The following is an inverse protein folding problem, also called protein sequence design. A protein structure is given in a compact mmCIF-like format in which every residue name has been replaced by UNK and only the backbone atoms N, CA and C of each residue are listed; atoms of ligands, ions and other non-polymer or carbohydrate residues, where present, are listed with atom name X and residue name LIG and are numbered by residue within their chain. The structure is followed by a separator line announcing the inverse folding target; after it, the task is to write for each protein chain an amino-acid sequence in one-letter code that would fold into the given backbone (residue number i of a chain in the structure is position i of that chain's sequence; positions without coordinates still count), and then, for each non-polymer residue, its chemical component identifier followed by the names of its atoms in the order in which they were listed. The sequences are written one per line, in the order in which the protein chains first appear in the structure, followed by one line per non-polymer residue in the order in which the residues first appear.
data_IF_339643539188
#
_entry.id   IF_339643539188
#
_cell.length_a   1.000
_cell.length_b   1.000
_cell.length_c   1.000
_cell.angle_alpha   90.00
_cell.angle_beta   90.00
_cell.angle_gamma   90.00
#
_symmetry.space_group_name_H-M   'P 1'
#
loop_
_entity.id
_entity.type
_entity.pdbx_description
1 polymer ?
#
# COMPACT_ATOMS: atom_id res chain seq x y z
N UNK A 1 -6.10 51.05 12.92
CA UNK A 1 -5.66 50.44 11.70
C UNK A 1 -4.23 50.26 11.85
N UNK A 2 -3.33 50.15 12.34
CA UNK A 2 -1.92 49.70 11.88
C UNK A 2 -1.74 48.79 12.33
N UNK A 3 -2.19 48.14 13.66
CA UNK A 3 -2.29 47.06 14.63
C UNK A 3 -3.25 46.39 13.92
N UNK A 4 -4.04 46.17 13.24
CA UNK A 4 -5.36 45.23 12.66
C UNK A 4 -4.63 44.65 11.20
N UNK A 5 -3.85 45.30 10.30
CA UNK A 5 -3.08 45.19 9.38
C UNK A 5 -2.02 43.73 9.96
N UNK A 6 -1.29 44.15 11.17
CA UNK A 6 0.11 43.18 11.44
C UNK A 6 -0.99 41.98 11.84
N UNK A 7 -1.82 41.59 12.67
CA UNK A 7 -2.76 40.72 12.80
C UNK A 7 -3.54 39.80 12.01
N UNK A 8 -3.71 40.59 10.81
CA UNK A 8 -4.63 40.32 9.64
C UNK A 8 -3.30 39.21 8.54
N UNK A 9 -1.75 39.94 8.56
CA UNK A 9 -0.72 39.47 8.43
C UNK A 9 -0.27 38.08 8.56
N UNK A 10 -0.58 38.05 10.28
CA UNK A 10 0.08 36.95 11.21
C UNK A 10 -1.02 35.25 10.92
N UNK A 11 -2.44 36.19 10.35
CA UNK A 11 -3.55 35.00 10.27
C UNK A 11 -3.06 33.95 8.85
N UNK A 12 -2.43 34.23 7.87
CA UNK A 12 -2.06 33.71 7.06
C UNK A 12 -1.25 32.51 6.70
N UNK A 13 -0.08 32.83 8.48
CA UNK A 13 1.08 31.86 8.08
C UNK A 13 0.79 30.98 8.64
N UNK A 14 -0.62 30.20 9.38
CA UNK A 14 -1.01 29.24 9.81
C UNK A 14 -1.38 28.31 8.84
N UNK A 15 -1.72 28.73 7.90
CA UNK A 15 -2.41 27.95 6.47
C UNK A 15 -1.30 27.50 5.36
N UNK A 16 -0.57 26.66 6.11
CA UNK A 16 0.40 25.84 5.49
C UNK A 16 1.50 24.61 5.60
N UNK A 17 0.59 23.68 6.40
CA UNK A 17 0.85 22.17 5.99
C UNK A 17 -0.48 21.46 6.08
N UNK A 18 -0.66 21.19 5.20
CA UNK A 18 -2.25 19.87 4.61
C UNK A 18 -1.22 19.32 3.18
N UNK A 19 -0.06 18.58 3.57
CA UNK A 19 0.73 17.40 3.14
C UNK A 19 -0.47 16.35 3.95
N UNK A 20 -1.42 16.15 3.33
CA UNK A 20 -2.56 14.85 3.38
C UNK A 20 -2.17 13.75 2.44
N UNK A 21 -0.91 13.17 2.07
CA UNK A 21 -0.29 12.28 2.17
C UNK A 21 -0.33 11.09 3.41
N UNK A 22 -2.00 11.04 3.72
CA UNK A 22 -1.65 9.97 4.90
C UNK A 22 -1.66 8.53 4.57
N UNK A 23 -0.60 8.58 5.57
CA UNK A 23 0.03 6.90 5.44
C UNK A 23 -1.51 5.94 5.20
N UNK A 24 -1.26 4.98 4.51
CA UNK A 24 -2.64 4.02 4.49
C UNK A 24 -2.26 2.55 5.39
N UNK A 25 -2.70 2.91 6.57
CA UNK A 25 -2.86 1.36 7.75
C UNK A 25 -3.20 0.27 7.06
N UNK A 26 -2.45 -1.01 8.20
CA UNK A 26 -3.22 -2.51 7.25
C UNK A 26 -4.49 -2.70 7.35
N UNK A 27 -5.41 -1.77 8.61
CA UNK A 27 -6.95 -1.86 9.10
C UNK A 27 -7.55 -1.31 7.52
N UNK A 28 -7.67 -0.45 6.79
CA UNK A 28 -7.43 0.65 5.93
C UNK A 28 -7.93 -0.27 4.51
N UNK A 29 -6.64 -1.17 4.35
CA UNK A 29 -6.60 -1.91 3.11
C UNK A 29 -7.15 -2.88 3.29
N UNK A 30 -7.30 -3.84 4.01
CA UNK A 30 -7.84 -5.09 4.79
C UNK A 30 -9.50 -4.72 4.83
N UNK A 31 -9.81 -3.67 5.01
CA UNK A 31 -10.90 -3.34 5.13
C UNK A 31 -11.33 -2.94 3.93
N UNK A 32 -10.86 -2.18 2.56
CA UNK A 32 -10.85 -2.27 1.52
C UNK A 32 -11.60 -3.44 0.85
N UNK A 33 -11.01 -4.25 1.05
CA UNK A 33 -10.89 -5.47 0.10
C UNK A 33 -11.81 -6.53 0.30
N UNK A 34 -12.29 -6.03 1.97
CA UNK A 34 -13.45 -6.78 2.51
C UNK A 34 -14.82 -6.43 2.06
N UNK A 35 -14.96 -5.26 1.69
CA UNK A 35 -15.98 -4.42 1.32
C UNK A 35 -16.28 -5.02 0.09
N UNK A 36 -15.07 -4.87 -0.71
CA UNK A 36 -15.32 -5.03 -2.33
C UNK A 36 -15.60 -6.26 -2.69
N UNK A 37 -16.03 -7.56 -1.82
CA UNK A 37 -16.06 -9.18 -1.49
C UNK A 37 -14.75 -9.92 -1.56
N UNK A 38 -13.70 -9.28 -1.39
CA UNK A 38 -12.10 -10.23 -1.52
C UNK A 38 -12.33 -10.33 -0.06
N UNK A 39 -11.92 -11.97 0.11
CA UNK A 39 -11.87 -12.42 1.38
C UNK A 39 -10.62 -12.52 1.65
N UNK A 40 -9.95 -12.22 2.76
CA UNK A 40 -8.93 -11.98 3.06
C UNK A 40 -8.30 -13.20 4.46
N UNK A 41 -8.22 -14.25 4.13
CA UNK A 41 -7.65 -15.17 5.13
C UNK A 41 -6.74 -15.55 5.98
N UNK A 42 -6.35 -16.42 6.97
CA UNK A 42 -4.70 -16.55 7.27
C UNK A 42 -3.91 -17.51 6.19
N UNK A 43 -3.15 -17.33 6.33
CA UNK A 43 -1.68 -17.87 4.88
C UNK A 43 -1.23 -18.47 6.58
N UNK A 44 -0.13 -19.69 5.69
CA UNK A 44 0.53 -20.10 6.39
C UNK A 44 2.43 -19.70 6.32
N UNK A 45 2.95 -19.20 7.17
CA UNK A 45 4.07 -19.12 7.63
C UNK A 45 5.09 -20.45 7.01
N UNK A 46 5.95 -19.37 6.07
CA UNK A 46 7.11 -20.25 5.43
C UNK A 46 8.51 -19.02 4.95
N UNK A 47 9.42 -19.44 6.16
CA UNK A 47 10.28 -18.76 6.44
C UNK A 47 11.21 -18.62 4.86
N UNK A 48 11.40 -20.02 4.18
CA UNK A 48 11.91 -20.15 3.31
C UNK A 48 11.51 -19.23 1.70
N UNK A 49 10.48 -18.72 1.96
CA UNK A 49 9.70 -18.06 1.29
C UNK A 49 10.22 -16.81 1.46
N UNK A 50 10.36 -15.90 -0.06
CA UNK A 50 11.09 -14.48 0.09
C UNK A 50 10.11 -13.47 0.23
N UNK A 51 8.93 -13.76 0.05
CA UNK A 51 7.73 -12.31 0.25
C UNK A 51 7.66 -12.33 1.88
N UNK A 52 7.97 -13.24 2.52
CA UNK A 52 7.75 -13.26 4.00
C UNK A 52 9.36 -13.08 4.67
N UNK A 53 10.16 -13.14 4.17
CA UNK A 53 11.70 -12.63 4.57
C UNK A 53 11.78 -10.65 5.18
N UNK A 54 11.04 -10.20 4.78
CA UNK A 54 10.72 -8.46 4.71
C UNK A 54 11.99 -8.07 3.69
N UNK A 55 11.12 -6.53 3.86
CA UNK A 55 12.60 -5.31 2.87
C UNK A 55 12.63 -4.42 4.15
N UNK A 56 14.09 -4.39 4.01
CA UNK A 56 14.45 -3.39 4.63
C UNK A 56 13.97 -3.23 5.81
N UNK A 57 14.09 -4.21 6.82
CA UNK A 57 13.32 -4.28 8.39
C UNK A 57 11.27 -4.26 8.05
N UNK A 58 11.14 -3.80 7.08
CA UNK A 58 9.45 -4.07 6.69
C UNK A 58 9.11 -5.76 6.99
N UNK A 59 8.56 -6.21 7.96
CA UNK A 59 8.09 -7.51 7.91
C UNK A 59 6.49 -7.31 6.87
N UNK A 60 6.23 -8.39 5.99
CA UNK A 60 4.90 -8.00 5.69
C UNK A 60 3.91 -8.73 6.19
N UNK A 61 2.35 -8.02 6.37
CA UNK A 61 1.41 -8.73 6.47
C UNK A 61 1.03 -9.56 5.24
N UNK A 62 -0.07 -11.12 5.62
CA UNK A 62 0.17 -11.46 4.44
C UNK A 62 -1.18 -12.30 4.55
N UNK A 63 -1.91 -12.43 3.67
CA UNK A 63 -3.37 -13.37 3.46
C UNK A 63 -3.56 -14.30 2.56
N UNK A 64 -4.22 -15.78 2.83
CA UNK A 64 -4.66 -15.96 1.31
C UNK A 64 -6.02 -15.52 1.21
N UNK A 65 -6.00 -15.10 -0.26
CA UNK A 65 -6.72 -14.63 -1.68
C UNK A 65 -6.87 -15.25 -2.96
N UNK A 66 -8.16 -15.96 -2.97
CA UNK A 66 -8.41 -16.83 -3.92
C UNK A 66 -7.42 -18.11 -4.29
N UNK A 67 -6.56 -17.96 -4.89
CA UNK A 67 -6.03 -19.42 -5.23
C UNK A 67 -4.45 -18.79 -4.71
N UNK A 68 -4.18 -17.99 -4.31
CA UNK A 68 -3.04 -16.96 -3.89
C UNK A 68 -2.50 -16.62 -2.67
N UNK A 69 -1.67 -15.79 -2.25
CA UNK A 69 -1.12 -15.02 -1.19
C UNK A 69 -0.94 -13.37 -1.55
N UNK A 70 -1.29 -12.65 -1.14
CA UNK A 70 -1.18 -11.56 -0.87
C UNK A 70 -0.33 -10.84 -0.19
N UNK A 71 0.75 -9.96 -0.11
CA UNK A 71 1.56 -9.76 0.93
C UNK A 71 1.39 -8.02 0.93
N UNK A 72 1.05 -7.66 2.07
CA UNK A 72 1.06 -6.35 2.28
C UNK A 72 2.61 -5.42 3.44
N UNK A 73 3.27 -4.69 2.21
CA UNK A 73 4.80 -4.16 2.89
C UNK A 73 4.15 -2.58 3.38
N UNK A 74 4.00 -2.33 4.14
CA UNK A 74 3.57 -0.85 5.14
C UNK A 74 4.86 -0.51 5.32
N UNK A 75 5.48 0.42 4.39
CA UNK A 75 6.58 1.58 4.51
C UNK A 75 6.11 2.72 5.28
N UNK A 76 7.27 3.81 6.00
CA UNK A 76 6.91 5.38 6.72
C UNK A 76 6.57 6.31 5.86
N UNK A 77 6.59 5.85 4.28
CA UNK A 77 6.82 6.79 3.45
C UNK A 77 6.78 6.16 1.98
N UNK A 78 6.52 6.95 1.24
CA UNK A 78 6.44 6.46 -0.34
C UNK A 78 7.78 6.56 -0.88
N UNK A 79 8.49 7.20 -0.43
CA UNK A 79 10.36 7.25 -1.29
C UNK A 79 10.80 5.71 -0.28
N UNK A 80 10.29 5.51 0.59
CA UNK A 80 10.62 4.32 1.40
C UNK A 80 10.11 2.92 0.97
N UNK A 81 8.97 3.22 0.36
CA UNK A 81 8.25 1.95 -0.15
C UNK A 81 8.73 2.05 -2.04
N UNK A 82 8.86 2.90 -2.39
CA UNK A 82 10.16 3.13 -3.80
C UNK A 82 11.40 2.15 -4.27
N UNK A 83 11.95 2.74 -2.80
CA UNK A 83 13.09 1.74 -2.40
C UNK A 83 13.38 0.51 -1.82
N UNK A 84 12.45 -0.09 -1.13
CA UNK A 84 11.85 -1.05 -0.57
C UNK A 84 11.62 -2.02 -1.86
N UNK A 85 10.74 -1.51 -3.36
CA UNK A 85 10.82 -2.22 -4.39
C UNK A 85 11.53 -2.59 -5.12
N UNK A 86 12.57 -1.33 -5.28
CA UNK A 86 13.54 -1.70 -5.57
C UNK A 86 14.66 -3.07 -5.06
N UNK A 87 14.88 -2.86 -4.20
CA UNK A 87 15.56 -3.39 -3.20
C UNK A 87 15.02 -5.00 -3.36
N UNK A 88 13.89 -5.33 -3.63
CA UNK A 88 13.04 -6.52 -2.92
C UNK A 88 13.34 -7.01 -5.06
N UNK A 89 13.62 -6.74 -6.00
CA UNK A 89 13.63 -6.25 -7.41
C UNK A 89 15.07 -6.75 -7.50
N UNK A 90 16.21 -6.34 -6.81
CA UNK A 90 17.52 -7.00 -7.12
C UNK A 90 18.20 -7.72 -5.90
N UNK A 91 17.20 -8.52 -5.59
CA UNK A 91 17.48 -10.58 -4.67
C UNK A 91 17.29 -10.97 -5.71
N UNK A 92 18.09 -11.59 -6.02
CA UNK A 92 17.89 -13.49 -6.51
C UNK A 92 16.68 -13.90 -6.68
N UNK A 93 15.38 -13.67 -7.50
CA UNK A 93 14.03 -13.47 -7.57
C UNK A 93 14.09 -14.77 -8.28
N UNK A 94 14.19 -16.12 -7.64
CA UNK A 94 13.63 -17.56 -8.59
C UNK A 94 12.44 -17.57 -9.29
N UNK A 95 12.36 -17.60 -10.45
CA UNK A 95 10.63 -17.19 -11.18
C UNK A 95 9.52 -17.50 -10.10
N UNK A 96 9.31 -17.08 -9.22
CA UNK A 96 7.49 -16.84 -8.45
C UNK A 96 7.15 -15.85 -9.46
N UNK A 97 6.14 -16.49 -10.37
CA UNK A 97 4.66 -15.62 -10.77
C UNK A 97 4.08 -14.59 -9.44
N UNK A 98 4.43 -13.41 -9.85
CA UNK A 98 3.47 -12.85 -9.18
C UNK A 98 3.09 -11.21 -9.95
N UNK A 99 2.34 -10.02 -9.27
CA UNK A 99 2.19 -8.61 -9.86
C UNK A 99 2.51 -7.97 -8.55
N UNK A 100 2.99 -7.15 -8.75
CA UNK A 100 3.03 -5.68 -7.78
C UNK A 100 1.85 -4.41 -8.11
N UNK A 101 2.08 -4.11 -7.14
CA UNK A 101 0.80 -3.19 -6.87
C UNK A 101 1.44 -1.99 -6.00
N UNK A 102 1.31 -0.66 -5.85
CA UNK A 102 2.27 0.26 -5.40
C UNK A 102 1.03 1.62 -5.16
N UNK A 103 0.62 1.29 -3.82
CA UNK A 103 -0.08 2.85 -3.14
C UNK A 103 0.18 3.68 -1.89
N UNK A 104 0.40 4.99 -1.88
CA UNK A 104 1.00 5.83 -1.06
C UNK A 104 2.37 4.96 -0.43
N UNK A 105 2.25 4.67 0.87
CA UNK A 105 3.63 3.88 1.54
C UNK A 105 3.55 2.29 1.49
N UNK A 106 2.80 2.06 0.97
CA UNK A 106 2.23 0.41 0.66
C UNK A 106 2.59 -0.26 -0.82
N UNK A 107 3.45 -1.11 -0.71
CA UNK A 107 3.81 -2.00 -1.77
C UNK A 107 3.21 -3.50 -1.41
N UNK A 108 2.65 -3.79 -2.48
CA UNK A 108 1.81 -4.97 -2.40
C UNK A 108 1.97 -5.80 -3.32
N UNK A 109 2.21 -7.54 -3.18
CA UNK A 109 2.61 -8.12 -4.13
C UNK A 109 1.27 -9.23 -3.86
N UNK A 110 0.62 -9.86 -4.66
CA UNK A 110 -0.03 -10.88 -5.09
C UNK A 110 0.74 -11.85 -6.32
N UNK A 111 1.10 -13.33 -4.91
CA UNK A 111 1.63 -14.11 -5.55
C UNK A 111 0.85 -15.11 -5.99
N UNK A 112 0.68 -15.54 -6.81
CA UNK A 112 0.05 -17.19 -7.46
C UNK A 112 0.05 -17.55 -8.14
N UNK A 113 -0.64 -19.10 -8.03
CA UNK A 113 0.07 -19.99 -8.86
C UNK A 113 -0.33 -20.77 -10.25
N UNK A 114 -0.57 -21.47 -10.90
CA UNK A 114 -0.24 -21.57 -12.31
C UNK A 114 -1.74 -20.98 -12.80
N UNK A 115 -2.82 -21.09 -11.72
CA UNK A 115 -3.84 -20.55 -12.70
C UNK A 115 -4.61 -19.43 -12.33
N UNK A 116 -3.84 -18.09 -12.06
CA UNK A 116 -4.48 -17.42 -12.29
C UNK A 116 -5.54 -16.52 -13.35
N UNK A 117 -7.05 -16.15 -12.42
CA UNK A 117 -7.82 -15.69 -13.48
C UNK A 117 -7.01 -13.73 -13.17
N UNK A 118 -6.73 -13.30 -14.87
CA UNK A 118 -6.71 -12.11 -14.56
C UNK A 118 -7.69 -11.35 -14.19
N UNK A 119 -8.95 -11.85 -13.70
CA UNK A 119 -10.30 -11.17 -12.61
C UNK A 119 -9.30 -10.26 -11.65
N UNK A 120 -9.00 -11.55 -10.74
CA UNK A 120 -8.12 -11.14 -9.73
C UNK A 120 -7.61 -9.84 -9.49
N UNK A 121 -6.65 -10.05 -10.46
CA UNK A 121 -5.83 -8.93 -10.69
C UNK A 121 -6.72 -7.53 -11.00
N UNK A 122 -7.62 -7.36 -11.65
CA UNK A 122 -8.61 -6.47 -11.79
C UNK A 122 -9.19 -6.19 -10.83
N UNK A 123 -9.98 -7.04 -10.07
CA UNK A 123 -10.21 -6.35 -8.61
C UNK A 123 -9.42 -6.04 -7.53
N UNK A 124 -8.21 -6.49 -7.62
CA UNK A 124 -7.16 -6.02 -6.70
C UNK A 124 -6.74 -4.52 -6.85
N UNK A 125 -6.75 -3.81 -8.29
CA UNK A 125 -6.36 -2.92 -9.06
C UNK A 125 -7.65 -1.76 -8.90
N UNK A 126 -9.00 -2.11 -8.99
CA UNK A 126 -9.76 -1.66 -8.78
C UNK A 126 -9.98 -0.97 -7.24
N UNK A 127 -9.68 -2.09 -6.25
CA UNK A 127 -9.74 -1.79 -4.66
C UNK A 127 -8.91 -0.71 -4.54
N UNK A 128 -7.40 -0.69 -5.24
CA UNK A 128 -6.41 0.16 -5.10
C UNK A 128 -6.85 1.67 -5.80
N UNK A 129 -7.25 1.20 -6.73
CA UNK A 129 -7.72 2.39 -7.46
C UNK A 129 -8.79 3.23 -6.56
N UNK A 130 -9.64 2.85 -5.80
CA UNK A 130 -10.70 3.50 -4.96
C UNK A 130 -9.61 4.18 -4.27
N UNK A 131 -9.28 3.41 -3.03
CA UNK A 131 -8.28 3.92 -1.97
C UNK A 131 -7.59 5.18 -2.05
N UNK A 132 -6.83 4.75 -3.53
CA UNK A 132 -6.11 6.18 -4.32
C UNK A 132 -6.79 7.46 -4.64
N UNK A 133 -7.82 6.77 -5.00
CA UNK A 133 -9.04 8.22 -5.38
C UNK A 133 -9.46 8.79 -4.53
N UNK A 134 -9.59 8.00 -3.44
CA UNK A 134 -10.40 9.08 -1.79
C UNK A 134 -9.70 9.84 -0.72
N UNK A 135 -8.38 9.86 -1.40
CA UNK A 135 -6.84 10.60 -0.41
C UNK A 135 -6.65 11.80 -1.74
N UNK A 136 -7.43 11.97 -2.85
CA UNK A 136 -7.41 12.76 -3.89
C UNK A 136 -8.90 13.32 -3.20
N UNK A 137 -9.93 13.11 -2.94
CA UNK A 137 -11.52 13.21 -2.91
C UNK A 137 -11.65 14.67 -2.01
N UNK A 138 -10.79 15.81 -2.39
CA UNK A 138 -11.28 17.15 -1.91
C UNK A 138 -10.77 18.26 -3.28
N UNK A 139 -11.70 18.14 -4.41
CA UNK A 139 -12.14 18.90 -5.17
C UNK A 139 -13.17 20.02 -5.02
#
# INVERSE_FOLDING_TARGET
MRIHIIILLFLMVIVGCSNSNQSLTLEQIVGAFQNEGLQLTEADENRENIFQQGINEVIPKFYRLSDGIIYFYIFKTEKEREKGREDFYHRPIEFVKHKAFEINNMLIFYVYGKNQSDEIDGEIEDVIGKLGNHSDGRK
#
